data_IF_252192200257
#
_entry.id   IF_252192200257
#
_cell.length_a   1.000
_cell.length_b   1.000
_cell.length_c   1.000
_cell.angle_alpha   90.00
_cell.angle_beta   90.00
_cell.angle_gamma   90.00
#
_symmetry.space_group_name_H-M   'P 1'
#
loop_
_entity.id
_entity.type
_entity.pdbx_description
1 polymer ?
#
# COMPACT_ATOMS: atom_id res chain seq x y z
N UNK A 1 -41.11 -39.26 -25.15
CA UNK A 1 -40.82 -36.79 -25.34
C UNK A 1 -40.48 -36.37 -24.11
N UNK A 2 -38.85 -36.26 -23.73
CA UNK A 2 -38.87 -36.50 -22.20
C UNK A 2 -37.04 -35.38 -22.93
N UNK A 3 -36.71 -34.74 -24.23
CA UNK A 3 -35.87 -33.75 -24.48
C UNK A 3 -36.14 -32.52 -24.09
N UNK A 4 -37.23 -31.78 -24.06
CA UNK A 4 -37.40 -30.11 -24.08
C UNK A 4 -37.10 -29.97 -22.56
N UNK A 5 -36.92 -30.69 -21.59
CA UNK A 5 -36.89 -29.84 -20.57
C UNK A 5 -35.78 -29.72 -19.78
N UNK A 6 -34.55 -30.81 -20.13
CA UNK A 6 -33.09 -30.77 -20.05
C UNK A 6 -32.43 -30.11 -20.46
N UNK A 7 -32.85 -28.89 -21.66
CA UNK A 7 -32.19 -27.96 -22.51
C UNK A 7 -32.85 -26.57 -21.60
N UNK A 8 -33.91 -26.24 -21.31
CA UNK A 8 -33.92 -25.26 -20.05
C UNK A 8 -32.87 -24.85 -19.19
N UNK A 9 -33.04 -26.14 -18.19
CA UNK A 9 -32.43 -26.31 -17.23
C UNK A 9 -31.01 -26.20 -17.22
N UNK A 10 -30.08 -26.65 -18.49
CA UNK A 10 -28.95 -26.49 -18.55
C UNK A 10 -28.79 -25.04 -19.09
N UNK A 11 -29.44 -24.13 -19.91
CA UNK A 11 -29.44 -23.07 -19.96
C UNK A 11 -29.06 -21.86 -18.46
N UNK A 12 -30.13 -22.36 -17.60
CA UNK A 12 -30.74 -21.78 -16.46
C UNK A 12 -29.54 -22.01 -15.79
N UNK A 13 -29.18 -22.96 -15.43
CA UNK A 13 -27.38 -23.26 -14.92
C UNK A 13 -26.07 -22.53 -15.74
N UNK A 14 -26.36 -22.67 -16.56
CA UNK A 14 -25.21 -21.73 -17.60
C UNK A 14 -25.23 -20.06 -17.09
N UNK A 15 -26.54 -19.59 -17.20
CA UNK A 15 -27.18 -18.23 -16.99
C UNK A 15 -26.32 -18.19 -15.18
N UNK A 16 -26.42 -19.04 -14.43
CA UNK A 16 -26.21 -18.57 -12.97
C UNK A 16 -24.90 -18.48 -12.98
N UNK A 17 -24.08 -19.41 -13.50
CA UNK A 17 -22.74 -19.15 -13.46
C UNK A 17 -22.22 -17.85 -14.36
N UNK A 18 -22.77 -17.68 -15.21
CA UNK A 18 -22.73 -16.29 -15.91
C UNK A 18 -22.54 -15.06 -14.53
N UNK A 19 -23.45 -14.94 -14.05
CA UNK A 19 -24.16 -14.11 -13.09
C UNK A 19 -22.75 -14.40 -11.98
N UNK A 20 -22.59 -15.30 -11.60
CA UNK A 20 -21.50 -15.74 -10.16
C UNK A 20 -20.35 -14.76 -10.37
N UNK A 21 -19.83 -15.41 -12.26
CA UNK A 21 -18.24 -14.41 -12.53
C UNK A 21 -18.29 -13.23 -12.26
N UNK A 22 -19.33 -12.87 -12.09
CA UNK A 22 -19.02 -11.21 -12.18
C UNK A 22 -19.44 -10.81 -10.82
N UNK A 23 -19.85 -11.17 -10.06
CA UNK A 23 -19.27 -10.92 -8.34
C UNK A 23 -18.06 -10.93 -7.51
N UNK A 24 -16.98 -11.50 -8.19
CA UNK A 24 -15.88 -11.88 -7.80
C UNK A 24 -14.77 -10.60 -8.04
N UNK A 25 -15.36 -9.96 -8.47
CA UNK A 25 -14.45 -8.32 -9.13
C UNK A 25 -14.78 -7.38 -8.11
N UNK A 26 -15.96 -7.07 -7.10
CA UNK A 26 -16.30 -6.07 -7.08
C UNK A 26 -15.42 -5.56 -5.21
N UNK A 27 -14.49 -6.47 -4.85
CA UNK A 27 -13.71 -6.11 -3.30
C UNK A 27 -12.53 -5.53 -3.09
N UNK A 28 -12.01 -5.45 -4.26
CA UNK A 28 -10.47 -4.68 -3.97
C UNK A 28 -10.31 -3.31 -4.39
N UNK A 29 -10.87 -2.67 -3.23
CA UNK A 29 -10.25 -1.49 -3.21
C UNK A 29 -9.54 -0.98 -2.10
N UNK A 30 -8.17 -1.10 -2.58
CA UNK A 30 -7.06 -0.97 -1.41
C UNK A 30 -7.46 0.68 -0.87
N UNK A 31 -6.89 1.26 0.21
CA UNK A 31 -7.37 1.91 1.07
C UNK A 31 -5.69 3.11 0.34
N UNK A 32 -4.54 2.61 -0.01
CA UNK A 32 -3.53 3.32 -0.82
C UNK A 32 -3.07 2.44 -1.95
N UNK A 33 -2.95 3.81 -3.05
CA UNK A 33 -2.18 2.94 -4.50
C UNK A 33 -0.92 2.76 -4.19
N UNK A 34 -0.17 2.07 -5.38
CA UNK A 34 1.45 2.13 -5.50
C UNK A 34 2.20 3.18 -5.25
N UNK A 35 2.83 3.30 -4.26
CA UNK A 35 3.67 4.59 -4.71
C UNK A 35 3.30 5.45 -3.04
N UNK A 36 1.92 5.82 -3.24
CA UNK A 36 1.30 6.34 -2.24
C UNK A 36 2.21 5.81 -0.83
N UNK A 37 2.46 7.14 -0.08
CA UNK A 37 2.73 6.57 2.09
C UNK A 37 1.46 7.16 2.96
N UNK A 38 0.25 7.55 2.52
CA UNK A 38 -0.49 8.03 3.71
C UNK A 38 -1.39 7.61 2.59
N UNK A 39 -2.71 6.77 3.54
CA UNK A 39 -3.98 6.61 3.02
C UNK A 39 -4.61 7.83 2.31
N UNK A 40 -5.99 7.50 1.19
CA UNK A 40 -6.47 8.62 1.02
C UNK A 40 -7.66 8.58 1.38
N UNK A 41 -8.40 7.24 2.49
CA UNK A 41 -8.96 6.77 2.97
C UNK A 41 -9.27 6.17 4.69
N UNK A 42 -10.31 6.59 5.17
CA UNK A 42 -9.78 5.65 6.29
C UNK A 42 -10.75 4.96 6.40
N UNK A 43 -9.85 3.09 6.79
CA UNK A 43 -10.63 2.17 7.47
C UNK A 43 -11.32 2.37 8.57
N UNK A 44 -11.11 3.32 9.39
CA UNK A 44 -12.42 3.08 10.55
C UNK A 44 -12.50 4.98 10.77
N UNK A 45 -13.66 5.43 11.14
CA UNK A 45 -13.65 6.55 11.48
C UNK A 45 -13.11 8.03 12.00
N UNK A 46 -12.85 7.13 12.99
CA UNK A 46 -11.45 7.41 14.10
C UNK A 46 -9.70 7.41 13.54
N UNK A 47 -9.65 6.67 12.29
CA UNK A 47 -7.95 6.86 11.68
C UNK A 47 -8.10 7.94 11.31
N UNK A 48 -6.52 8.83 11.65
CA UNK A 48 -5.93 9.86 11.08
C UNK A 48 -4.96 9.58 9.66
N UNK A 49 -5.66 9.90 8.75
CA UNK A 49 -5.20 9.48 7.42
C UNK A 49 -3.92 10.53 7.04
N UNK A 50 -2.99 11.55 7.73
CA UNK A 50 -1.88 12.08 8.19
C UNK A 50 -1.42 11.06 8.22
N UNK A 51 -1.56 10.35 8.91
CA UNK A 51 -1.21 9.58 10.54
C UNK A 51 -0.36 7.94 9.59
N UNK A 52 0.73 8.36 9.31
CA UNK A 52 1.34 6.68 9.12
C UNK A 52 1.18 6.13 8.27
N UNK A 53 2.40 5.97 7.28
CA UNK A 53 3.15 4.82 6.09
C UNK A 53 4.04 4.46 6.65
N UNK A 54 4.02 2.95 6.27
CA UNK A 54 5.31 2.08 6.43
C UNK A 54 6.47 1.85 5.18
N UNK A 55 7.30 2.57 5.12
CA UNK A 55 8.54 2.69 4.30
C UNK A 55 9.39 1.72 4.12
N UNK A 56 9.57 0.83 3.60
CA UNK A 56 11.02 0.12 3.64
C UNK A 56 11.69 0.25 2.60
N UNK A 57 13.12 0.42 3.00
CA UNK A 57 14.66 1.02 2.34
C UNK A 57 15.42 0.10 2.81
N UNK A 58 16.13 -0.32 1.66
CA UNK A 58 17.62 -1.58 2.14
C UNK A 58 18.76 -0.52 1.94
N UNK A 59 19.56 0.19 2.99
CA UNK A 59 20.88 0.55 2.99
C UNK A 59 21.62 -0.41 2.51
N UNK A 60 22.41 0.41 1.48
CA UNK A 60 23.52 -0.68 0.54
C UNK A 60 25.04 0.41 0.77
N UNK A 61 26.13 -0.33 0.24
CA UNK A 61 27.21 0.36 -0.05
C UNK A 61 26.80 1.93 -0.74
N UNK A 62 26.24 1.79 -1.63
CA UNK A 62 26.37 2.75 -2.84
C UNK A 62 25.01 4.09 -2.64
N UNK A 63 24.46 3.45 -1.35
CA UNK A 63 23.37 4.21 -0.80
C UNK A 63 21.88 3.66 -0.64
N UNK A 64 20.99 4.36 -0.74
CA UNK A 64 19.24 3.63 -0.52
C UNK A 64 18.55 3.19 -1.60
N UNK A 65 18.07 1.71 -1.28
CA UNK A 65 17.20 1.43 -2.22
C UNK A 65 15.69 1.07 -1.86
N UNK A 66 14.36 1.93 -2.55
CA UNK A 66 13.32 1.44 -2.16
C UNK A 66 12.90 0.78 -2.57
N UNK A 67 12.41 -0.23 -1.53
CA UNK A 67 11.47 -1.33 -1.97
C UNK A 67 10.06 -0.94 -2.97
N UNK A 68 9.47 0.06 -2.81
CA UNK A 68 8.67 0.82 -3.30
C UNK A 68 9.39 1.51 -4.66
N UNK A 69 9.41 1.59 -5.97
CA UNK A 69 10.07 2.07 -6.95
C UNK A 69 8.88 2.94 -7.19
N UNK A 70 7.71 3.25 -7.20
CA UNK A 70 6.61 4.39 -7.33
C UNK A 70 6.96 5.12 -6.21
N UNK A 71 7.50 5.10 -5.34
CA UNK A 71 7.04 5.66 -3.81
C UNK A 71 7.85 7.59 -4.24
N UNK A 72 7.10 8.72 -4.03
CA UNK A 72 7.33 9.99 -4.52
C UNK A 72 8.72 10.54 -4.21
N UNK A 73 8.95 11.56 -4.41
CA UNK A 73 10.54 11.78 -4.81
C UNK A 73 10.43 12.68 -3.40
N UNK A 74 9.00 13.05 -3.06
CA UNK A 74 9.35 14.44 -1.28
C UNK A 74 9.55 13.14 -0.42
N UNK A 75 8.84 12.07 -0.55
CA UNK A 75 9.20 11.23 0.73
C UNK A 75 10.21 10.40 0.30
N UNK A 76 11.10 9.76 -0.74
CA UNK A 76 12.43 9.72 -0.93
C UNK A 76 13.41 10.63 -0.58
N UNK A 77 13.27 11.87 -0.88
CA UNK A 77 14.26 12.67 -0.26
C UNK A 77 14.43 13.44 1.47
N UNK A 78 13.00 13.07 2.07
CA UNK A 78 13.02 13.03 3.24
C UNK A 78 13.36 12.14 4.21
N UNK A 79 13.33 10.78 3.67
CA UNK A 79 14.00 9.50 4.11
C UNK A 79 15.77 9.52 4.16
N UNK A 80 16.30 10.01 2.85
CA UNK A 80 17.73 10.37 2.93
C UNK A 80 17.97 11.38 3.48
N UNK A 81 17.52 12.62 3.90
CA UNK A 81 17.67 13.66 5.05
C UNK A 81 17.92 12.66 6.36
N UNK A 82 16.70 12.10 6.53
CA UNK A 82 17.01 11.04 7.77
C UNK A 82 17.94 10.41 8.20
N UNK A 83 18.63 9.27 7.07
CA UNK A 83 19.57 9.01 7.06
C UNK A 83 21.18 9.46 6.97
N UNK A 84 21.13 10.90 6.81
CA UNK A 84 22.26 11.53 6.17
C UNK A 84 22.33 12.54 7.89
N UNK A 85 21.35 12.41 8.44
CA UNK A 85 21.04 13.29 9.87
C UNK A 85 21.71 12.22 11.36
N UNK A 86 21.36 11.24 11.25
CA UNK A 86 21.28 9.56 11.91
C UNK A 86 22.64 9.04 11.42
N UNK A 87 23.78 10.14 12.09
CA UNK A 87 25.34 9.30 12.05
C UNK A 87 25.34 7.84 12.52
N UNK A 88 24.74 7.58 13.62
CA UNK A 88 24.86 6.39 14.59
C UNK A 88 23.90 5.71 14.85
N UNK A 89 22.42 5.51 14.46
CA UNK A 89 21.48 4.40 14.40
C UNK A 89 20.79 4.01 13.11
N UNK A 90 21.65 4.43 12.18
CA UNK A 90 21.64 4.20 10.96
C UNK A 90 22.41 3.77 9.73
N UNK A 91 23.45 3.32 10.20
CA UNK A 91 24.75 2.96 9.78
C UNK A 91 24.90 1.58 8.94
N UNK A 92 24.31 0.24 9.45
CA UNK A 92 24.29 -0.91 9.43
C UNK A 92 23.63 -1.16 7.82
N UNK A 93 24.22 -1.79 7.18
CA UNK A 93 23.70 -2.12 5.63
C UNK A 93 22.63 -3.20 5.57
N UNK A 94 21.34 -2.93 5.82
CA UNK A 94 20.28 -3.74 6.61
C UNK A 94 19.01 -2.96 5.60
N UNK A 95 18.28 -3.86 5.72
CA UNK A 95 16.66 -3.32 5.56
C UNK A 95 15.95 -2.94 6.70
N UNK A 96 15.55 -1.90 6.33
CA UNK A 96 14.66 -0.88 7.46
C UNK A 96 13.22 -0.95 7.17
N UNK A 97 12.46 -0.85 8.36
CA UNK A 97 10.70 -0.58 7.95
C UNK A 97 11.02 0.83 8.86
N UNK A 98 10.68 1.94 8.28
CA UNK A 98 10.85 3.26 8.80
C UNK A 98 8.86 3.75 8.45
N UNK A 99 8.53 4.28 10.08
CA UNK A 99 7.42 4.54 9.84
C UNK A 99 7.63 6.00 9.57
N UNK A 100 6.93 6.87 8.41
CA UNK A 100 6.87 7.86 7.93
C UNK A 100 5.31 8.50 8.46
N UNK A 101 5.07 9.84 8.92
CA UNK A 101 4.08 10.35 9.16
C UNK A 101 4.06 11.85 9.18
N UNK A 102 2.88 12.58 9.21
CA UNK A 102 2.99 13.87 9.16
C UNK A 102 2.39 14.52 10.38
N UNK A 103 2.80 15.28 11.34
CA UNK A 103 1.97 15.80 12.80
C UNK A 103 1.95 17.60 12.36
N UNK A 104 1.23 18.20 13.01
CA UNK A 104 1.55 19.59 12.88
C UNK A 104 2.01 20.42 11.65
N UNK A 105 1.48 19.58 10.39
CA UNK A 105 2.36 20.07 9.34
C UNK A 105 3.94 19.66 8.80
N UNK A 106 4.44 18.98 10.20
CA UNK A 106 5.88 19.05 10.28
C UNK A 106 6.01 16.92 9.30
N UNK A 107 7.21 17.02 9.05
CA UNK A 107 7.39 15.46 8.93
C UNK A 107 8.17 14.96 9.73
N UNK A 108 7.77 13.86 9.92
CA UNK A 108 8.50 12.65 10.92
C UNK A 108 8.99 11.44 10.10
N UNK A 109 10.19 10.98 10.90
CA UNK A 109 10.63 9.48 10.39
C UNK A 109 11.25 8.89 11.05
N UNK A 110 10.34 7.79 11.49
CA UNK A 110 10.72 7.06 12.79
C UNK A 110 10.59 7.98 14.05
N UNK A 111 10.01 9.02 14.32
CA UNK A 111 9.68 9.82 15.33
C UNK A 111 10.74 10.75 15.54
N UNK A 112 11.46 11.17 14.43
CA UNK A 112 12.11 12.08 14.06
C UNK A 112 12.06 13.38 13.66
N UNK A 113 11.61 14.35 13.24
CA UNK A 113 11.47 15.37 12.97
C UNK A 113 12.41 16.01 11.54
N UNK A 114 12.40 16.09 10.50
CA UNK A 114 12.74 16.48 8.80
C UNK A 114 12.61 17.83 8.59
#
# INVERSE_FOLDING_TARGET
>A
MKVFGDLDFKKRISLMMLLFSCFIFAQVNPARSKGEVFKHRPEKPTENLDYSGMIIVKKTMYGLVFADKQLSSEVKTRVEKFFKHRLNGYTDLKTYQLKVYRKHGKWYVDNTEI
#
